data_IF_521530116079
#
_entry.id   IF_521530116079
#
_cell.length_a   1.000
_cell.length_b   1.000
_cell.length_c   1.000
_cell.angle_alpha   90.00
_cell.angle_beta   90.00
_cell.angle_gamma   90.00
#
_symmetry.space_group_name_H-M   'P 1'
#
loop_
_entity.id
_entity.type
_entity.pdbx_description
1 polymer ?
#
# COMPACT_ATOMS: atom_id res chain seq x y z
N UNK A 1 -10.28 -8.37 11.05
CA UNK A 1 -9.88 -8.12 9.73
C UNK A 1 -9.75 -9.58 9.29
N UNK A 2 -10.07 -9.96 7.88
CA UNK A 2 -10.20 -10.89 7.40
C UNK A 2 -9.73 -10.85 5.81
N UNK A 3 -8.61 -10.32 5.70
CA UNK A 3 -8.21 -10.00 4.37
C UNK A 3 -6.72 -10.24 4.97
N UNK A 4 -6.20 -11.33 4.02
CA UNK A 4 -4.83 -11.60 4.27
C UNK A 4 -4.34 -11.28 2.88
N UNK A 5 -2.68 -10.60 2.99
CA UNK A 5 -2.31 -11.12 2.28
C UNK A 5 -0.46 -11.21 2.17
N UNK A 6 0.11 -11.84 0.88
CA UNK A 6 1.46 -12.30 1.30
C UNK A 6 2.07 -12.46 -0.52
N UNK A 7 3.10 -13.17 -0.37
CA UNK A 7 3.94 -13.35 -1.47
C UNK A 7 4.80 -14.31 -1.75
N UNK A 8 5.04 -14.50 -3.04
CA UNK A 8 6.11 -15.19 -3.46
C UNK A 8 7.49 -15.44 -2.99
N UNK A 9 8.09 -14.44 -2.82
CA UNK A 9 9.65 -13.50 -2.60
C UNK A 9 9.37 -13.28 -1.16
N UNK A 10 8.64 -13.44 -0.34
CA UNK A 10 8.24 -12.81 0.96
C UNK A 10 9.47 -14.47 2.29
N UNK A 11 10.29 -14.03 2.70
CA UNK A 11 11.46 -15.31 2.87
C UNK A 11 11.32 -16.29 2.29
N UNK A 12 11.60 -15.93 0.81
CA UNK A 12 11.41 -16.95 -0.18
C UNK A 12 10.16 -18.31 -0.29
N UNK A 13 9.28 -18.00 0.41
CA UNK A 13 7.75 -19.02 0.14
C UNK A 13 8.03 -19.23 1.24
N UNK A 14 8.44 -18.87 2.24
CA UNK A 14 8.06 -19.29 3.98
C UNK A 14 7.00 -18.78 4.40
N UNK A 15 6.73 -17.50 3.84
CA UNK A 15 5.59 -16.65 4.50
C UNK A 15 3.95 -17.23 4.39
N UNK A 16 4.17 -17.64 2.71
CA UNK A 16 2.99 -18.56 2.15
C UNK A 16 2.42 -19.99 2.97
N UNK A 17 3.80 -20.56 3.59
CA UNK A 17 3.66 -21.76 4.12
C UNK A 17 3.26 -21.50 6.07
N UNK A 18 3.77 -20.48 6.02
CA UNK A 18 3.08 -19.81 7.51
C UNK A 18 1.70 -19.70 7.32
N UNK A 19 1.34 -18.82 6.39
CA UNK A 19 -0.20 -18.31 6.19
C UNK A 19 -1.47 -19.44 5.97
N UNK A 20 -0.60 -20.22 5.04
CA UNK A 20 -1.23 -21.41 5.02
C UNK A 20 -1.98 -22.80 5.96
N UNK A 21 -0.40 -22.77 7.31
CA UNK A 21 -0.31 -23.52 8.20
C UNK A 21 -2.25 -22.64 8.85
N UNK A 22 -1.46 -21.17 9.37
CA UNK A 22 -2.98 -20.13 9.96
C UNK A 22 -4.15 -20.35 9.60
N UNK A 23 -4.33 -20.48 8.26
CA UNK A 23 -5.70 -20.60 7.59
C UNK A 23 -6.17 -22.11 7.72
N UNK A 24 -5.82 -23.24 8.70
CA UNK A 24 -6.27 -24.39 8.59
C UNK A 24 -7.92 -24.20 9.13
N UNK A 25 -8.92 -24.76 8.52
CA UNK A 25 -10.01 -24.74 9.03
C UNK A 25 -10.60 -23.73 8.95
N UNK A 26 -10.52 -22.41 8.27
CA UNK A 26 -10.54 -21.21 7.78
C UNK A 26 -10.77 -20.78 6.78
N UNK A 27 -10.63 -21.53 6.19
CA UNK A 27 -9.96 -20.54 4.66
C UNK A 27 -11.02 -20.00 3.94
N UNK A 28 -12.61 -20.42 4.01
CA UNK A 28 -13.64 -19.77 3.49
C UNK A 28 -13.73 -18.62 4.50
N UNK A 29 -13.27 -18.46 5.41
CA UNK A 29 -13.56 -16.48 6.49
C UNK A 29 -12.39 -15.59 6.01
N UNK A 30 -11.97 -15.87 4.87
CA UNK A 30 -10.48 -15.09 4.12
C UNK A 30 -10.11 -14.99 2.96
N UNK A 31 -10.20 -13.43 2.93
CA UNK A 31 -9.69 -12.94 1.53
C UNK A 31 -8.41 -13.14 1.11
N UNK A 32 -7.42 -14.07 0.75
CA UNK A 32 -6.46 -14.40 0.51
C UNK A 32 -5.54 -13.85 -1.41
N UNK A 33 -4.83 -12.35 -1.14
CA UNK A 33 -3.85 -12.19 -1.75
C UNK A 33 -2.53 -13.04 -1.70
N UNK A 34 -2.10 -13.18 -2.33
CA UNK A 34 -0.89 -13.06 -2.63
C UNK A 34 -0.26 -12.58 -4.41
N UNK A 35 1.19 -12.92 -4.25
CA UNK A 35 1.91 -12.01 -5.51
C UNK A 35 2.91 -12.98 -6.22
N UNK A 36 3.35 -12.42 -7.37
CA UNK A 36 4.08 -12.55 -8.32
C UNK A 36 5.49 -12.19 -8.90
N UNK A 37 6.36 -12.36 -8.85
CA UNK A 37 7.40 -11.07 -9.79
C UNK A 37 8.43 -11.53 -9.69
N UNK A 38 9.48 -11.22 -8.38
CA UNK A 38 10.30 -11.54 -8.06
C UNK A 38 11.44 -12.93 -8.07
N UNK A 39 12.85 -12.97 -8.46
CA UNK A 39 13.36 -14.53 -8.81
C UNK A 39 12.81 -15.29 -7.76
N UNK A 40 12.53 -16.08 -7.63
CA UNK A 40 12.09 -17.51 -6.82
C UNK A 40 13.15 -18.52 -7.12
N UNK A 41 14.67 -18.31 -7.33
CA UNK A 41 15.92 -19.29 -7.30
C UNK A 41 16.74 -19.21 -8.87
N UNK A 42 17.61 -20.10 -8.73
CA UNK A 42 18.73 -19.59 -10.13
C UNK A 42 17.83 -19.91 -11.55
N UNK A 43 18.51 -19.14 -12.07
CA UNK A 43 17.69 -19.81 -13.28
C UNK A 43 16.88 -18.22 -14.26
N UNK A 44 17.23 -17.81 -15.42
CA UNK A 44 15.94 -16.71 -16.29
C UNK A 44 14.45 -17.31 -16.52
N UNK A 45 14.18 -18.52 -16.08
CA UNK A 45 13.02 -18.87 -16.14
C UNK A 45 12.24 -18.71 -14.63
N UNK A 46 12.73 -18.32 -13.67
CA UNK A 46 11.81 -18.49 -12.44
C UNK A 46 11.78 -16.56 -11.70
N UNK A 47 11.33 -16.15 -12.52
CA UNK A 47 11.19 -14.64 -12.22
C UNK A 47 10.25 -14.16 -13.28
N UNK A 48 9.61 -12.56 -13.18
CA UNK A 48 9.24 -11.66 -14.00
C UNK A 48 7.48 -11.86 -13.98
N UNK A 49 7.18 -11.31 -15.19
CA UNK A 49 5.63 -11.70 -15.52
C UNK A 49 5.10 -12.57 -16.99
N UNK A 50 6.48 -13.45 -17.01
CA UNK A 50 5.61 -14.46 -18.54
C UNK A 50 4.77 -15.40 -17.81
N UNK A 51 3.77 -15.18 -18.70
CA UNK A 51 2.57 -16.88 -18.68
C UNK A 51 3.22 -17.84 -17.87
N UNK A 52 4.27 -18.21 -19.05
CA UNK A 52 4.73 -19.44 -18.50
C UNK A 52 5.43 -19.69 -16.64
N UNK A 53 5.75 -18.31 -16.37
CA UNK A 53 6.21 -18.50 -14.87
C UNK A 53 5.21 -17.67 -13.80
N UNK A 54 4.17 -17.36 -14.10
CA UNK A 54 2.91 -16.97 -13.69
C UNK A 54 1.91 -18.28 -13.21
N UNK A 55 2.07 -19.20 -14.64
CA UNK A 55 0.98 -20.25 -14.45
C UNK A 55 1.87 -20.95 -13.49
N UNK A 56 3.26 -21.06 -13.57
CA UNK A 56 4.30 -22.22 -12.41
C UNK A 56 3.88 -21.93 -11.37
N UNK A 57 4.21 -21.01 -10.72
CA UNK A 57 4.47 -19.68 -9.65
C UNK A 57 2.96 -19.80 -8.95
N UNK A 58 2.18 -19.28 -9.76
CA UNK A 58 0.80 -20.17 -8.94
C UNK A 58 0.41 -21.25 -8.06
N UNK A 59 0.67 -22.35 -9.13
CA UNK A 59 0.31 -23.61 -8.85
C UNK A 59 1.27 -24.30 -7.22
N UNK A 60 3.16 -23.25 -7.19
CA UNK A 60 3.39 -23.24 -6.23
C UNK A 60 2.95 -22.67 -5.12
N UNK A 61 2.18 -21.45 -5.39
CA UNK A 61 1.99 -20.74 -4.47
C UNK A 61 0.35 -21.38 -3.70
N UNK A 62 -0.11 -21.93 -4.26
CA UNK A 62 -1.21 -22.96 -3.93
C UNK A 62 -0.49 -23.46 -2.91
N UNK A 63 0.49 -25.07 -3.68
CA UNK A 63 1.01 -25.64 -2.53
C UNK A 63 1.84 -25.37 -1.40
N UNK A 64 2.31 -24.25 -1.13
CA UNK A 64 2.90 -23.40 -0.10
C UNK A 64 1.43 -23.17 1.08
N UNK A 65 0.85 -22.18 -0.08
CA UNK A 65 -0.55 -21.95 0.80
C UNK A 65 -1.92 -23.04 1.51
N UNK A 66 -0.93 -23.92 0.46
CA UNK A 66 -2.05 -25.41 1.49
C UNK A 66 -3.43 -25.33 0.85
N UNK A 67 -4.26 -24.56 0.04
CA UNK A 67 -5.09 -24.39 -0.78
C UNK A 67 -5.49 -24.53 -2.33
N UNK A 68 -6.92 -24.83 -2.48
CA UNK A 68 -7.41 -24.61 -4.42
C UNK A 68 -7.30 -23.81 -4.32
N UNK A 69 -8.06 -22.63 -4.11
CA UNK A 69 -8.06 -21.00 -4.49
C UNK A 69 -7.32 -19.95 -3.74
N UNK A 70 -7.27 -18.84 -4.50
CA UNK A 70 -6.40 -17.26 -3.77
C UNK A 70 -7.63 -16.52 -4.56
N UNK A 71 -7.88 -15.95 -3.66
CA UNK A 71 -8.91 -14.80 -3.89
C UNK A 71 -7.94 -13.34 -5.12
N UNK A 72 -7.20 -13.53 -4.61
CA UNK A 72 -6.59 -12.27 -5.66
C UNK A 72 -4.86 -12.38 -5.73
N UNK A 73 -4.87 -12.73 -6.93
CA UNK A 73 -3.51 -13.04 -7.61
C UNK A 73 -2.80 -11.84 -8.38
N UNK A 74 -1.86 -11.24 -7.69
CA UNK A 74 -1.51 -9.77 -8.29
C UNK A 74 0.11 -9.87 -8.97
N UNK A 75 0.16 -9.11 -9.76
CA UNK A 75 2.06 -8.96 -10.23
C UNK A 75 2.86 -7.91 -9.15
N UNK A 76 3.75 -8.67 -8.49
CA UNK A 76 4.56 -7.63 -7.61
C UNK A 76 4.95 -6.68 -7.94
N UNK A 77 5.40 -5.91 -9.04
CA UNK A 77 6.16 -5.19 -9.25
C UNK A 77 5.97 -4.72 -11.11
N UNK A 78 5.71 -3.85 -12.06
CA UNK A 78 6.44 -3.08 -12.72
C UNK A 78 7.58 -2.45 -12.05
N UNK A 79 8.63 -2.66 -12.89
CA UNK A 79 9.79 -2.14 -11.81
C UNK A 79 10.32 -0.71 -12.64
N UNK A 80 10.90 0.30 -11.87
CA UNK A 80 11.91 1.61 -11.83
C UNK A 80 13.06 1.93 -10.35
N UNK A 81 14.05 2.38 -10.93
CA UNK A 81 15.27 2.41 -9.40
C UNK A 81 15.81 3.33 -8.76
N UNK A 82 15.52 4.40 -7.58
CA UNK A 82 16.13 5.28 -7.03
C UNK A 82 16.32 5.58 -5.99
N UNK A 83 17.15 6.45 -6.02
CA UNK A 83 17.65 7.59 -4.12
C UNK A 83 16.95 7.96 -3.22
N UNK A 84 18.13 8.05 -2.26
CA UNK A 84 17.09 7.64 -0.87
C UNK A 84 16.88 9.45 -0.33
N UNK A 85 17.83 10.12 -0.85
CA UNK A 85 18.27 11.42 0.52
C UNK A 85 16.70 12.70 0.05
N UNK A 86 15.56 12.27 -1.19
CA UNK A 86 14.66 13.21 -1.66
C UNK A 86 13.93 12.47 -0.89
N UNK A 87 13.55 10.93 -0.58
CA UNK A 87 12.46 10.25 -0.07
C UNK A 87 12.62 10.68 1.79
N UNK A 88 14.06 11.08 2.40
CA UNK A 88 14.11 11.27 3.67
C UNK A 88 13.73 12.44 4.17
N UNK A 89 13.98 13.46 3.53
CA UNK A 89 13.51 14.99 3.31
C UNK A 89 12.22 14.67 3.52
N UNK A 90 11.44 14.16 2.63
CA UNK A 90 10.16 13.92 2.74
C UNK A 90 9.58 13.23 3.85
N UNK A 91 10.21 12.27 4.22
CA UNK A 91 9.46 11.13 5.68
C UNK A 91 9.89 11.95 6.67
N UNK A 92 10.80 13.16 6.65
CA UNK A 92 11.20 14.01 7.61
C UNK A 92 9.87 15.22 8.22
N UNK A 93 9.29 15.66 7.34
CA UNK A 93 8.34 16.47 7.10
C UNK A 93 6.87 16.00 7.52
N UNK A 94 6.54 14.81 6.89
CA UNK A 94 5.85 13.84 7.36
C UNK A 94 5.60 13.15 8.52
N UNK A 95 6.59 13.47 9.20
CA UNK A 95 6.96 13.07 10.42
C UNK A 95 6.25 14.28 11.35
N UNK A 96 6.29 14.89 11.36
CA UNK A 96 6.63 16.35 11.64
C UNK A 96 4.70 16.95 11.28
N UNK A 97 4.19 16.72 10.13
CA UNK A 97 2.51 16.31 10.18
C UNK A 97 2.04 15.85 10.59
N UNK A 98 2.28 14.48 10.89
CA UNK A 98 1.88 13.58 11.60
C UNK A 98 1.51 13.91 13.51
N UNK A 99 2.55 14.79 13.70
CA UNK A 99 3.22 15.30 15.52
C UNK A 99 1.95 15.94 15.45
N UNK A 100 2.00 16.93 14.26
CA UNK A 100 0.89 18.19 14.79
C UNK A 100 -0.64 17.99 14.93
N UNK A 101 -0.82 16.75 14.30
CA UNK A 101 -2.54 15.98 14.17
C UNK A 101 -2.35 14.66 15.68
N UNK A 102 -1.19 14.98 16.35
CA UNK A 102 -1.38 13.33 17.12
C UNK A 102 -1.72 12.21 17.10
N UNK A 103 -0.90 12.05 15.88
CA UNK A 103 -0.72 11.03 15.49
C UNK A 103 0.91 10.36 15.05
N UNK A 104 0.93 9.36 14.72
CA UNK A 104 2.46 8.98 14.90
C UNK A 104 2.31 8.33 12.49
N UNK A 105 3.63 8.59 12.56
CA UNK A 105 4.13 8.34 10.53
C UNK A 105 2.71 7.27 10.39
N UNK A 106 3.18 6.00 10.90
CA UNK A 106 2.51 4.74 10.33
C UNK A 106 0.59 4.81 10.71
N UNK A 107 0.25 5.81 11.38
CA UNK A 107 -1.20 6.00 11.64
C UNK A 107 -1.90 6.87 10.36
N UNK A 108 -0.86 8.16 10.04
CA UNK A 108 -1.16 8.84 9.05
C UNK A 108 -0.87 7.97 7.48
N UNK A 109 0.27 7.54 7.43
CA UNK A 109 0.26 6.62 6.09
C UNK A 109 -1.16 5.39 5.95
N UNK A 110 -1.58 5.15 6.52
CA UNK A 110 -2.64 4.33 6.50
C UNK A 110 -4.51 5.24 6.39
N UNK A 111 -3.94 6.10 6.84
CA UNK A 111 -5.74 7.11 7.27
C UNK A 111 -5.28 7.56 5.63
N UNK A 112 -3.92 8.48 5.05
CA UNK A 112 -3.98 8.84 3.50
C UNK A 112 -5.30 7.83 2.59
N UNK A 113 -4.59 6.66 2.27
CA UNK A 113 -4.80 6.09 1.57
C UNK A 113 -6.34 5.78 1.45
N UNK A 114 -6.92 5.10 2.72
CA UNK A 114 -7.83 4.99 2.96
C UNK A 114 -9.42 6.64 2.97
N UNK A 115 -8.37 7.47 3.07
CA UNK A 115 -9.39 8.47 2.77
C UNK A 115 -9.83 8.56 1.03
N UNK A 116 -9.14 8.18 0.68
CA UNK A 116 -9.25 8.33 -1.13
C UNK A 116 -10.90 7.60 -1.06
N UNK A 117 -11.86 7.97 -1.63
CA UNK A 117 -12.84 7.21 -2.35
C UNK A 117 -13.02 5.97 -3.28
N UNK A 118 -11.46 6.24 -3.56
CA UNK A 118 -11.57 4.61 -4.84
C UNK A 118 -11.18 3.46 -4.06
N UNK A 119 -10.29 3.64 -2.33
CA UNK A 119 -9.71 2.60 -1.70
C UNK A 119 -10.38 2.02 -0.85
N UNK A 120 -10.62 0.88 -0.74
CA UNK A 120 -11.64 -0.14 -0.53
C UNK A 120 -10.89 -0.98 0.51
N UNK A 121 -9.85 -0.79 0.87
CA UNK A 121 -9.15 -1.56 1.78
C UNK A 121 -7.21 -0.55 2.20
N UNK A 122 -6.79 -1.02 3.36
CA UNK A 122 -5.63 -0.62 3.23
C UNK A 122 -4.89 -2.17 3.74
N UNK A 123 -3.72 -2.39 3.06
CA UNK A 123 -3.22 -4.04 2.93
C UNK A 123 -1.87 -3.75 4.56
N UNK A 124 -1.68 -3.75 5.69
CA UNK A 124 -0.67 -4.19 6.40
C UNK A 124 -0.24 -4.56 6.62
N UNK A 125 1.43 -4.79 7.36
CA UNK A 125 2.46 -5.87 7.27
C UNK A 125 2.90 -5.58 8.47
N UNK A 126 2.15 -5.47 9.94
CA UNK A 126 3.11 -5.62 10.96
C UNK A 126 3.70 -6.72 11.53
N UNK A 127 5.01 -6.29 11.98
CA UNK A 127 5.81 -7.85 12.67
C UNK A 127 5.31 -7.69 13.89
N UNK A 128 5.37 -6.67 14.64
CA UNK A 128 4.78 -6.66 16.46
C UNK A 128 3.68 -6.05 16.44
N UNK A 129 3.07 -6.44 17.56
CA UNK A 129 1.60 -5.88 18.40
C UNK A 129 1.33 -4.70 18.50
N UNK A 130 2.84 -3.71 18.69
CA UNK A 130 2.48 -2.68 18.92
C UNK A 130 2.31 -1.77 17.51
N UNK A 131 3.28 -2.33 16.70
CA UNK A 131 2.95 -1.95 14.87
C UNK A 131 1.26 -1.99 14.31
N UNK A 132 0.81 -3.34 14.84
CA UNK A 132 -0.92 -3.66 14.69
C UNK A 132 -1.48 -2.54 14.87
N UNK A 133 -1.33 -2.15 16.25
CA UNK A 133 -1.83 -1.57 17.18
C UNK A 133 -2.30 -0.02 16.91
N UNK A 134 -1.05 0.34 16.50
CA UNK A 134 -1.03 1.87 15.74
C UNK A 134 -1.30 1.66 14.58
N UNK A 135 -1.26 0.75 13.81
CA UNK A 135 -1.93 0.78 12.39
C UNK A 135 -3.33 0.53 12.42
N UNK A 136 -3.85 0.03 13.39
CA UNK A 136 -5.11 -0.06 13.33
C UNK A 136 -5.66 0.86 14.03
N UNK A 137 -5.33 2.03 14.90
CA UNK A 137 -5.62 2.98 15.07
C UNK A 137 -5.69 4.36 14.02
N UNK A 138 -5.09 4.21 13.15
CA UNK A 138 -4.64 4.75 12.04
C UNK A 138 -5.66 4.71 11.15
N UNK A 139 -6.33 3.26 10.60
CA UNK A 139 -7.32 3.22 9.79
C UNK A 139 -8.69 3.82 10.45
N UNK A 140 -8.93 4.41 11.61
CA UNK A 140 -10.06 5.31 12.48
C UNK A 140 -9.85 6.52 12.12
N UNK A 141 -8.73 6.91 11.43
CA UNK A 141 -8.35 8.43 12.07
C UNK A 141 -9.25 9.36 10.80
N UNK A 142 -9.61 10.15 10.57
CA UNK A 142 -10.47 11.04 9.79
C UNK A 142 -9.37 12.56 9.23
N UNK A 143 -9.02 12.41 7.97
CA UNK A 143 -8.48 13.28 7.79
C UNK A 143 -9.19 14.38 7.51
N UNK A 144 -8.91 15.90 7.60
CA UNK A 144 -9.49 17.29 7.15
C UNK A 144 -8.81 17.27 5.85
N UNK A 145 -9.81 18.14 4.96
CA UNK A 145 -9.31 18.68 3.93
C UNK A 145 -8.13 19.41 3.66
N UNK A 146 -7.65 19.97 5.01
CA UNK A 146 -6.34 20.76 4.97
C UNK A 146 -5.08 20.28 5.38
N UNK A 147 -5.64 19.17 6.04
CA UNK A 147 -4.52 17.58 6.38
C UNK A 147 -3.31 17.37 5.10
N UNK A 148 -4.83 17.13 3.41
CA UNK A 148 -4.73 16.67 2.78
C UNK A 148 -4.20 17.60 1.79
N UNK A 149 -4.75 18.68 1.83
CA UNK A 149 -4.04 19.90 1.11
C UNK A 149 -2.60 20.49 1.94
N UNK A 150 -1.90 19.89 3.04
CA UNK A 150 -0.62 19.89 3.38
C UNK A 150 0.12 18.79 3.07
N UNK A 151 -0.27 17.32 2.99
CA UNK A 151 -0.08 16.49 2.39
C UNK A 151 0.58 16.55 0.92
N UNK A 152 -0.68 17.21 0.36
CA UNK A 152 0.17 17.62 -1.33
C UNK A 152 1.00 18.91 -1.63
N UNK A 153 0.87 19.16 -0.51
CA UNK A 153 2.15 20.40 -0.24
C UNK A 153 3.53 19.76 -0.10
N UNK A 154 3.49 18.79 0.93
CA UNK A 154 4.70 18.14 1.24
C UNK A 154 5.20 17.02 -0.34
N UNK A 155 3.79 16.60 -0.74
CA UNK A 155 4.59 15.55 -1.59
C UNK A 155 3.23 15.70 -3.01
N UNK A 156 3.12 16.38 -3.55
CA UNK A 156 2.44 17.17 -4.51
C UNK A 156 2.25 16.14 -5.54
N UNK A 157 0.93 16.19 -6.03
CA UNK A 157 0.12 15.20 -6.46
C UNK A 157 0.80 15.12 -7.82
N UNK A 158 1.15 14.09 -8.44
CA UNK A 158 1.96 13.18 -9.42
C UNK A 158 3.18 12.96 -9.26
N UNK A 159 3.71 13.57 -7.96
CA UNK A 159 5.27 13.38 -7.44
C UNK A 159 5.54 12.22 -6.79
N UNK A 160 6.30 11.46 -8.17
CA UNK A 160 7.35 9.99 -7.95
C UNK A 160 8.44 10.59 -6.96
N UNK A 161 8.25 10.45 -5.44
CA UNK A 161 9.73 10.65 -5.11
C UNK A 161 11.19 9.92 -5.04
N UNK A 162 10.84 8.97 -6.59
CA UNK A 162 11.39 8.06 -7.12
C UNK A 162 11.53 7.90 -8.22
N UNK A 163 12.72 8.03 -8.90
CA UNK A 163 13.29 9.36 -10.13
C UNK A 163 14.51 8.52 -11.03
N UNK A 164 14.19 7.44 -11.54
CA UNK A 164 15.29 5.93 -12.06
C UNK A 164 16.12 6.62 -12.33
N UNK A 165 17.40 6.55 -11.77
CA UNK A 165 18.73 6.21 -12.40
C UNK A 165 18.95 4.30 -12.64
N UNK A 166 18.26 3.65 -13.70
CA UNK A 166 19.18 2.57 -14.08
C UNK A 166 17.40 1.92 -14.40
N UNK A 167 17.08 1.70 -15.05
CA UNK A 167 15.94 0.81 -16.04
C UNK A 167 14.74 1.71 -15.91
N UNK A 168 14.12 2.22 -16.12
CA UNK A 168 13.44 2.49 -18.11
C UNK A 168 13.19 3.71 -17.89
N UNK A 169 13.01 4.41 -18.68
CA UNK A 169 12.93 5.89 -18.41
C UNK A 169 10.67 6.04 -18.74
N UNK A 170 9.90 5.47 -18.06
CA UNK A 170 8.73 5.64 -18.69
C UNK A 170 8.26 6.56 -17.43
N UNK A 171 7.70 7.95 -17.95
CA UNK A 171 7.17 8.42 -16.66
C UNK A 171 5.84 8.69 -16.79
N UNK A 172 4.85 8.08 -15.69
CA UNK A 172 3.56 8.09 -15.45
C UNK A 172 3.21 9.78 -15.74
N UNK A 173 1.79 8.92 -16.85
CA UNK A 173 0.70 10.31 -16.98
C UNK A 173 0.26 11.45 -15.98
N UNK A 174 0.79 12.54 -15.96
CA UNK A 174 0.51 13.42 -15.14
C UNK A 174 -1.23 12.87 -14.61
N UNK A 175 -1.49 13.28 -13.14
CA UNK A 175 -2.60 12.81 -13.16
C UNK A 175 -3.83 13.90 -13.45
N UNK A 176 -4.69 14.35 -13.19
CA UNK A 176 -5.86 15.06 -13.34
C UNK A 176 -5.46 16.15 -12.25
N UNK A 177 -5.20 17.41 -13.22
CA UNK A 177 -4.80 18.59 -12.07
C UNK A 177 -5.35 19.07 -10.96
N UNK A 178 -4.84 18.39 -9.62
CA UNK A 178 -5.47 18.23 -8.17
C UNK A 178 -6.59 17.97 -7.81
N UNK A 179 -6.59 17.38 -6.88
CA UNK A 179 -8.05 17.17 -6.13
C UNK A 179 -8.79 18.33 -7.21
N UNK A 180 -10.67 17.90 -7.83
CA UNK A 180 -10.96 19.39 -7.69
C UNK A 180 -11.53 19.62 -6.61
N UNK A 181 -11.27 21.14 -6.04
CA UNK A 181 -10.84 21.62 -4.74
C UNK A 181 -13.00 22.16 -5.12
N UNK A 182 -13.37 21.28 -3.83
CA UNK A 182 -14.71 21.63 -3.55
C UNK A 182 -14.41 22.81 -2.76
N UNK A 183 -14.51 24.37 -3.39
CA UNK A 183 -14.13 25.11 -2.66
C UNK A 183 -15.15 25.98 -1.94
N UNK A 184 -13.78 26.52 -0.80
CA UNK A 184 -15.01 27.61 0.09
C UNK A 184 -15.58 28.25 -0.35
N UNK A 185 -16.70 27.80 -0.16
CA UNK A 185 -18.14 28.40 -0.21
C UNK A 185 -18.04 29.44 0.66
N UNK A 186 -17.80 30.88 0.33
CA UNK A 186 -17.40 32.31 1.34
C UNK A 186 -19.21 32.81 1.48
N UNK A 187 -20.08 31.80 1.67
CA UNK A 187 -21.62 32.30 2.41
C UNK A 187 -21.89 31.11 3.04
N UNK A 188 -21.53 31.13 4.45
CA UNK A 188 -22.75 30.71 5.53
C UNK A 188 -22.11 32.09 6.30
N UNK A 189 -23.19 32.59 6.58
CA UNK A 189 -23.41 33.64 7.41
C UNK A 189 -24.30 33.25 8.43
N UNK A 190 -23.44 33.91 9.80
CA UNK A 190 -23.95 33.60 11.12
C UNK A 190 -25.43 34.44 11.26
N UNK A 191 -26.24 33.27 11.68
CA UNK A 191 -27.73 33.83 11.78
C UNK A 191 -27.75 34.96 13.27
N UNK A 192 -28.39 36.18 12.65
CA UNK A 192 -27.89 37.18 13.51
C UNK A 192 -28.99 36.74 15.03
N UNK A 193 -28.51 36.85 16.28
CA UNK A 193 -29.14 37.00 17.95
C UNK A 193 -30.01 37.83 17.67
N UNK A 194 -31.45 37.26 18.14
CA UNK A 194 -32.36 38.35 18.57
C UNK A 194 -32.03 38.50 20.06
#
# INVERSE_FOLDING_TARGET
MNFIDTADMYSAGESEVIVGEALRGRRDDVVLATKVHFPMGDGPNRRGNSRRWILKEVEESLKRLRTDWIDLYQVHRPDHTTDIEETLDVVEQLIELASDLGCSLPELAVAFPAAHPAVTSVIIGPRTMEQLEATLKGSALTLADRTLDRIDEIVPPGTDLYRADGADGHRPPAPPARRPGRGLNPQAREPASS
#
